data_IF_436268808980
#
_entry.id   IF_436268808980
#
_cell.length_a   1.000
_cell.length_b   1.000
_cell.length_c   1.000
_cell.angle_alpha   90.00
_cell.angle_beta   90.00
_cell.angle_gamma   90.00
#
_symmetry.space_group_name_H-M   'P 1'
#
loop_
_entity.id
_entity.type
_entity.pdbx_description
1 polymer ?
#
# COMPACT_ATOMS: atom_id res chain seq x y z
N UNK A 1 25.08 12.22 -3.36
CA UNK A 1 24.06 11.10 -3.32
C UNK A 1 24.02 10.06 -3.06
N UNK A 2 23.40 9.55 -1.93
CA UNK A 2 23.68 8.17 -1.97
C UNK A 2 22.41 7.31 -1.47
N UNK A 3 22.57 6.18 -2.12
CA UNK A 3 21.77 4.72 -1.65
C UNK A 3 21.87 4.28 -0.29
N UNK A 4 21.78 4.00 0.24
CA UNK A 4 21.56 3.14 1.70
C UNK A 4 20.61 2.34 2.54
N UNK A 5 21.19 0.63 2.22
CA UNK A 5 19.55 -0.17 2.34
C UNK A 5 19.92 -0.27 4.67
N UNK A 6 19.13 -0.80 4.68
CA UNK A 6 19.20 -1.27 6.40
C UNK A 6 18.38 -2.30 6.26
N UNK A 7 19.24 -3.78 6.71
CA UNK A 7 18.63 -5.27 6.60
C UNK A 7 18.34 -5.85 7.86
N UNK A 8 17.72 -6.75 7.86
CA UNK A 8 17.21 -7.21 9.07
C UNK A 8 16.51 -7.98 8.99
N UNK A 9 16.18 -8.95 10.10
CA UNK A 9 14.97 -10.20 9.94
C UNK A 9 13.42 -9.22 10.40
N UNK A 10 12.68 -9.69 10.21
CA UNK A 10 11.04 -9.17 11.02
C UNK A 10 11.42 -9.16 12.57
N UNK A 11 11.10 -8.00 12.98
CA UNK A 11 11.22 -7.43 14.48
C UNK A 11 12.88 -7.66 14.54
N UNK A 12 13.65 -7.54 13.77
CA UNK A 12 15.40 -6.71 14.41
C UNK A 12 15.46 -5.05 14.94
N UNK A 13 14.14 -4.76 14.70
CA UNK A 13 14.40 -3.19 15.02
C UNK A 13 14.93 -2.59 13.54
N UNK A 14 14.29 -2.51 12.95
CA UNK A 14 15.52 -1.78 11.49
C UNK A 14 14.62 -0.03 11.93
N UNK A 15 13.32 -0.18 12.03
CA UNK A 15 12.42 1.05 12.00
C UNK A 15 13.11 2.10 13.17
N UNK A 16 12.88 1.09 14.35
CA UNK A 16 14.17 1.65 15.72
C UNK A 16 14.79 2.54 14.94
N UNK A 17 16.16 1.77 14.83
CA UNK A 17 17.59 1.97 14.16
C UNK A 17 16.95 3.61 13.66
N UNK A 18 16.45 3.25 12.22
CA UNK A 18 15.84 4.45 11.36
C UNK A 18 15.46 5.85 12.23
N UNK A 19 14.73 5.58 12.93
CA UNK A 19 13.94 6.54 13.38
C UNK A 19 15.16 7.22 14.50
N UNK A 20 15.79 6.65 15.27
CA UNK A 20 17.08 7.24 16.53
C UNK A 20 17.84 7.92 15.48
N UNK A 21 18.31 7.58 14.34
CA UNK A 21 19.26 7.67 13.21
C UNK A 21 18.70 9.29 12.78
N UNK A 22 17.28 9.33 12.29
CA UNK A 22 16.90 10.43 11.72
C UNK A 22 16.49 11.26 12.81
N UNK A 23 16.25 11.24 13.57
CA UNK A 23 15.88 12.27 15.01
C UNK A 23 17.40 12.67 15.62
N UNK A 24 18.79 11.90 15.63
CA UNK A 24 19.74 12.48 15.99
C UNK A 24 20.37 13.22 14.88
N UNK A 25 19.90 13.19 13.45
CA UNK A 25 20.66 13.58 12.74
C UNK A 25 19.85 14.98 12.24
N UNK A 26 18.78 14.52 12.62
CA UNK A 26 17.51 16.12 12.37
C UNK A 26 18.12 17.22 13.52
N UNK A 27 18.67 16.73 14.54
CA UNK A 27 18.98 17.52 15.69
C UNK A 27 20.35 18.24 15.56
N UNK A 28 21.32 17.78 14.98
CA UNK A 28 22.57 17.91 14.24
C UNK A 28 22.24 19.17 13.37
N UNK A 29 22.07 18.80 12.33
CA UNK A 29 21.65 19.79 11.14
C UNK A 29 20.09 20.47 11.03
N UNK A 30 19.82 21.42 11.44
CA UNK A 30 18.30 21.64 11.53
C UNK A 30 18.09 22.41 10.10
N UNK A 31 18.95 22.54 9.33
CA UNK A 31 18.82 23.10 8.05
C UNK A 31 18.66 21.91 7.02
N UNK A 32 18.50 20.52 7.27
CA UNK A 32 18.04 19.82 6.69
C UNK A 32 16.85 19.54 6.60
N UNK A 33 16.35 18.95 5.17
CA UNK A 33 15.16 18.65 5.73
C UNK A 33 15.19 16.79 6.07
N UNK A 34 14.27 16.22 7.00
CA UNK A 34 13.86 15.06 6.78
C UNK A 34 12.71 14.19 6.71
N UNK A 35 12.78 13.48 5.16
CA UNK A 35 11.51 13.23 5.26
C UNK A 35 11.00 11.56 5.41
N UNK A 36 10.20 11.52 5.91
CA UNK A 36 10.48 10.07 5.87
C UNK A 36 9.06 9.11 5.64
N UNK A 37 9.45 8.28 4.03
CA UNK A 37 8.28 7.84 3.77
C UNK A 37 7.83 6.43 4.55
N UNK A 38 6.54 6.09 4.53
CA UNK A 38 5.76 5.01 5.03
C UNK A 38 4.41 4.95 3.96
N UNK A 39 4.31 3.72 4.36
CA UNK A 39 2.75 3.66 3.72
C UNK A 39 1.87 4.25 4.41
N UNK A 40 0.47 5.01 3.69
CA UNK A 40 -0.04 5.89 4.31
C UNK A 40 -0.68 5.26 5.42
N UNK A 41 -1.21 3.96 5.63
CA UNK A 41 -1.94 3.36 6.64
C UNK A 41 -0.75 4.07 8.33
N UNK A 42 0.25 3.90 8.17
CA UNK A 42 1.34 4.32 9.07
C UNK A 42 1.32 5.45 9.35
N UNK A 43 1.30 6.45 8.56
CA UNK A 43 1.51 7.92 8.72
C UNK A 43 1.71 8.31 10.24
N UNK A 44 0.56 8.19 10.90
CA UNK A 44 -0.23 8.77 11.76
C UNK A 44 0.58 8.26 12.73
N UNK A 45 0.71 6.71 12.90
CA UNK A 45 1.58 6.00 14.12
C UNK A 45 3.31 5.88 14.15
N UNK A 46 3.67 6.40 13.24
CA UNK A 46 5.09 6.74 12.88
C UNK A 46 5.49 8.89 13.14
N UNK A 47 4.78 9.68 12.85
CA UNK A 47 4.86 10.34 13.34
C UNK A 47 4.59 10.69 14.45
N UNK A 48 3.95 9.82 15.38
CA UNK A 48 3.16 9.85 16.52
C UNK A 48 4.84 9.27 17.38
N UNK A 49 5.31 8.18 17.14
CA UNK A 49 5.89 7.29 17.59
C UNK A 49 7.39 8.36 17.22
N UNK A 50 8.11 8.68 16.44
CA UNK A 50 8.63 9.94 16.74
C UNK A 50 9.02 10.79 17.23
N UNK A 51 7.56 11.92 17.40
CA UNK A 51 7.22 13.04 18.52
C UNK A 51 7.88 11.96 19.55
N UNK A 52 7.04 10.94 20.18
CA UNK A 52 7.36 9.90 21.90
C UNK A 52 8.53 10.25 21.75
N UNK A 53 9.62 9.66 20.59
CA UNK A 53 11.11 9.67 20.78
C UNK A 53 11.77 10.94 20.79
N UNK A 54 11.31 11.94 20.16
CA UNK A 54 12.38 12.84 20.05
C UNK A 54 12.51 13.26 21.65
N UNK A 55 13.69 13.71 21.83
CA UNK A 55 14.04 14.45 23.48
C UNK A 55 13.38 15.62 23.74
N UNK A 56 13.09 16.28 22.97
CA UNK A 56 11.62 17.63 23.05
C UNK A 56 10.57 17.62 22.68
N UNK A 57 9.85 16.39 22.88
CA UNK A 57 8.73 15.79 22.21
C UNK A 57 7.68 16.54 21.08
N UNK A 58 8.75 17.11 20.21
CA UNK A 58 8.34 17.71 18.82
C UNK A 58 9.22 17.41 17.89
N UNK A 59 8.80 17.51 16.23
CA UNK A 59 9.31 17.22 15.12
C UNK A 59 10.02 18.69 14.23
N UNK A 60 10.10 19.30 14.03
CA UNK A 60 10.87 20.67 13.33
C UNK A 60 10.72 20.31 11.79
N UNK A 61 11.80 19.82 11.75
CA UNK A 61 12.26 19.23 10.34
C UNK A 61 12.64 18.23 9.79
N UNK A 62 11.89 17.29 10.36
CA UNK A 62 11.09 15.54 10.22
C UNK A 62 9.40 16.22 9.55
N UNK A 63 9.50 15.27 8.36
CA UNK A 63 7.97 14.87 7.77
C UNK A 63 8.08 13.69 7.45
N UNK A 64 6.74 13.22 8.06
CA UNK A 64 6.27 11.56 7.65
C UNK A 64 4.99 12.08 6.84
N UNK A 65 5.08 11.14 5.56
CA UNK A 65 4.19 11.37 4.44
C UNK A 65 4.33 9.66 3.92
N UNK A 66 3.32 9.71 3.25
CA UNK A 66 3.20 8.76 1.97
C UNK A 66 3.52 9.58 0.91
N UNK A 67 3.41 8.72 -0.55
CA UNK A 67 4.08 8.93 -1.74
C UNK A 67 3.07 9.93 -1.76
N UNK A 68 1.47 10.07 -1.62
CA UNK A 68 0.91 10.75 -2.55
C UNK A 68 0.80 12.36 -1.31
N UNK A 69 0.55 12.14 -0.49
CA UNK A 69 0.61 12.79 0.35
C UNK A 69 2.13 14.23 0.07
N UNK A 70 3.34 13.29 -0.29
CA UNK A 70 4.59 13.96 -0.77
C UNK A 70 4.42 14.97 -2.35
N UNK A 71 3.62 14.26 -2.90
CA UNK A 71 3.34 14.78 -4.41
C UNK A 71 2.68 15.40 -4.22
N UNK A 72 1.39 15.81 -3.18
CA UNK A 72 0.59 16.73 -2.70
C UNK A 72 1.25 17.84 -2.38
N UNK A 73 2.33 17.64 -1.49
CA UNK A 73 3.07 18.86 -0.98
C UNK A 73 4.36 19.73 -2.16
N UNK A 74 4.66 18.75 -2.71
CA UNK A 74 5.54 19.47 -4.13
C UNK A 74 4.22 19.84 -5.07
N UNK A 75 3.69 19.67 -5.42
CA UNK A 75 2.98 20.14 -6.27
C UNK A 75 2.02 21.75 -5.50
N UNK A 76 2.04 21.67 -4.55
CA UNK A 76 1.34 23.04 -3.83
C UNK A 76 2.62 23.82 -3.99
N UNK A 77 3.68 23.05 -3.36
CA UNK A 77 4.91 23.86 -3.30
C UNK A 77 5.38 24.77 -4.66
N UNK A 78 5.06 23.53 -5.83
CA UNK A 78 5.78 24.26 -7.41
C UNK A 78 4.94 25.38 -8.08
N UNK A 79 3.35 25.50 -7.58
CA UNK A 79 1.94 25.60 -8.22
C UNK A 79 1.59 25.22 -8.95
N UNK A 80 1.85 23.90 -9.39
CA UNK A 80 1.02 23.16 -10.11
C UNK A 80 0.04 22.40 -9.51
N UNK A 81 -0.63 22.78 -8.05
CA UNK A 81 -1.66 22.21 -7.49
C UNK A 81 -3.26 22.47 -7.95
N UNK A 82 -3.45 23.43 -9.14
CA UNK A 82 -4.21 23.76 -9.57
C UNK A 82 -5.68 23.01 -10.14
N UNK A 83 -5.01 21.63 -10.27
CA UNK A 83 -5.81 20.40 -11.35
C UNK A 83 -6.58 19.57 -10.13
N UNK A 84 -7.93 19.48 -10.11
CA UNK A 84 -9.09 18.40 -9.16
C UNK A 84 -8.27 17.03 -9.22
N UNK A 85 -8.44 16.63 -8.41
CA UNK A 85 -8.06 15.09 -7.98
C UNK A 85 -9.30 14.11 -7.97
N UNK A 86 -9.04 13.30 -9.14
CA UNK A 86 -10.51 12.55 -8.76
C UNK A 86 -10.22 11.23 -8.24
N UNK A 87 -11.32 11.29 -7.59
CA UNK A 87 -11.43 10.06 -6.66
C UNK A 87 -11.77 8.91 -7.22
N UNK A 88 -11.89 7.57 -6.69
CA UNK A 88 -12.25 6.66 -7.45
C UNK A 88 -13.93 6.51 -7.44
N UNK A 89 -14.67 7.42 -6.76
CA UNK A 89 -16.25 7.82 -7.11
C UNK A 89 -16.65 8.73 -8.75
N UNK A 90 -15.52 9.81 -8.89
CA UNK A 90 -15.59 10.20 -9.76
C UNK A 90 -14.86 9.74 -11.14
N UNK A 91 -14.14 8.66 -10.69
CA UNK A 91 -13.78 7.87 -11.97
C UNK A 91 -14.68 7.02 -12.34
N UNK A 92 -15.68 6.47 -11.20
CA UNK A 92 -16.45 5.34 -11.64
C UNK A 92 -18.03 6.09 -12.50
N UNK A 93 -18.28 7.66 -12.19
CA UNK A 93 -19.13 8.14 -13.75
C UNK A 93 -18.65 8.68 -13.92
N UNK A 94 -17.19 9.27 -14.93
CA UNK A 94 -16.51 9.73 -15.66
C UNK A 94 -16.93 7.99 -16.81
N UNK A 95 -16.20 6.85 -16.34
CA UNK A 95 -16.11 5.79 -17.21
C UNK A 95 -17.67 5.52 -17.40
N UNK A 96 -18.34 5.36 -16.45
CA UNK A 96 -20.39 5.04 -16.65
C UNK A 96 -20.87 5.91 -17.85
N UNK A 97 -20.03 7.13 -18.08
CA UNK A 97 -20.49 8.54 -18.96
C UNK A 97 -19.88 8.15 -20.28
N UNK A 98 -18.69 7.84 -20.19
CA UNK A 98 -17.80 7.14 -21.59
C UNK A 98 -18.11 6.30 -22.45
N UNK A 99 -18.72 4.99 -21.28
CA UNK A 99 -19.09 3.65 -21.74
C UNK A 99 -20.73 3.73 -22.26
N UNK A 100 -21.90 4.97 -22.07
CA UNK A 100 -22.66 5.17 -22.80
C UNK A 100 -22.73 5.36 -24.32
N UNK A 101 -21.63 6.59 -24.33
CA UNK A 101 -21.17 6.79 -25.87
C UNK A 101 -20.33 6.02 -26.22
N UNK A 102 -18.79 5.12 -26.16
CA UNK A 102 -18.68 4.35 -26.92
C UNK A 102 -19.22 2.37 -26.98
N UNK A 103 -20.70 2.89 -26.37
CA UNK A 103 -21.17 0.79 -26.37
C UNK A 103 -21.05 0.19 -28.05
N UNK A 104 -21.34 1.33 -28.75
CA UNK A 104 -21.58 0.76 -30.41
C UNK A 104 -20.02 0.08 -30.99
N UNK A 105 -18.76 1.16 -29.99
CA UNK A 105 -17.27 0.36 -30.49
C UNK A 105 -17.18 -1.04 -29.68
N UNK A 106 -17.64 -1.36 -28.70
CA UNK A 106 -17.48 -2.38 -27.54
C UNK A 106 -17.92 -3.55 -28.33
N UNK A 107 -16.88 -4.81 -28.33
CA UNK A 107 -17.51 -5.81 -28.86
C UNK A 107 -17.96 -6.94 -27.42
N UNK A 108 -16.38 -7.13 -26.49
CA UNK A 108 -17.00 -8.06 -25.37
C UNK A 108 -18.17 -7.64 -24.15
N UNK A 109 -17.64 -5.63 -23.95
CA UNK A 109 -18.20 -5.36 -22.67
C UNK A 109 -19.86 -4.80 -23.21
N UNK A 110 -19.55 -4.85 -24.65
CA UNK A 110 -21.42 -3.70 -25.01
C UNK A 110 -22.38 -4.80 -24.16
N UNK A 111 -23.14 -3.87 -24.09
CA UNK A 111 -24.46 -4.31 -22.88
C UNK A 111 -24.34 -4.75 -21.96
N UNK A 112 -23.26 -4.87 -21.11
CA UNK A 112 -23.03 -4.89 -20.05
C UNK A 112 -21.59 -3.94 -19.63
N UNK A 113 -21.09 -3.41 -20.10
CA UNK A 113 -20.55 -2.10 -19.68
C UNK A 113 -21.03 -1.19 -18.32
N UNK A 114 -22.83 -0.62 -18.37
CA UNK A 114 -22.95 0.18 -18.07
C UNK A 114 -23.93 -0.55 -16.76
N UNK A 115 -23.40 -1.78 -16.44
CA UNK A 115 -23.43 -2.52 -14.87
C UNK A 115 -22.63 -2.42 -14.28
N UNK A 116 -23.25 -1.40 -12.90
CA UNK A 116 -21.95 -0.70 -11.81
C UNK A 116 -20.79 -2.15 -11.68
N UNK A 117 -20.72 -2.97 -11.28
CA UNK A 117 -19.83 -3.88 -11.47
C UNK A 117 -18.71 -3.86 -12.29
N UNK A 118 -19.40 -4.15 -13.45
CA UNK A 118 -18.33 -3.86 -14.92
C UNK A 118 -17.08 -2.86 -14.95
N UNK A 119 -18.20 -1.45 -14.75
CA UNK A 119 -17.22 -0.26 -14.61
C UNK A 119 -16.45 -0.03 -13.53
N UNK A 120 -16.57 -0.95 -12.57
CA UNK A 120 -15.67 -0.86 -10.91
C UNK A 120 -14.64 -1.83 -11.48
N UNK A 121 -14.89 -2.74 -12.33
CA UNK A 121 -13.52 -3.75 -12.93
C UNK A 121 -13.05 -3.01 -14.24
N UNK A 122 -13.32 -2.33 -14.48
CA UNK A 122 -12.98 -1.63 -15.80
C UNK A 122 -12.00 -0.52 -15.39
N UNK A 123 -12.62 0.14 -14.14
CA UNK A 123 -11.77 1.51 -13.31
C UNK A 123 -10.29 0.63 -12.92
N UNK A 124 -10.67 -0.46 -12.23
CA UNK A 124 -9.30 -1.21 -11.63
C UNK A 124 -8.46 -1.47 -12.70
N UNK A 125 -9.03 -2.23 -13.43
CA UNK A 125 -7.90 -2.35 -14.59
C UNK A 125 -7.17 -1.44 -15.04
N UNK A 126 -7.86 0.18 -15.52
CA UNK A 126 -7.34 1.38 -16.06
C UNK A 126 -6.34 1.66 -14.76
N UNK A 127 -6.72 1.93 -13.49
CA UNK A 127 -5.86 2.00 -12.50
C UNK A 127 -4.84 1.31 -12.71
N UNK A 128 -4.76 0.09 -12.43
CA UNK A 128 -3.81 -1.23 -12.68
C UNK A 128 -2.68 -0.88 -13.64
N UNK A 129 -3.38 -0.62 -15.29
CA UNK A 129 -2.29 -0.17 -15.82
C UNK A 129 -1.67 1.53 -15.79
N UNK A 130 -2.23 2.47 -15.31
CA UNK A 130 -1.89 3.17 -15.01
C UNK A 130 -0.73 3.11 -13.81
N UNK A 131 -0.20 2.19 -12.71
CA UNK A 131 0.16 2.56 -12.02
C UNK A 131 1.65 1.59 -12.50
N UNK A 132 1.23 0.51 -13.31
CA UNK A 132 2.58 -0.02 -13.88
C UNK A 132 2.83 0.99 -14.94
N UNK A 133 2.64 2.05 -15.56
CA UNK A 133 3.19 3.03 -16.51
C UNK A 133 2.53 2.33 -18.08
N UNK A 134 1.79 1.49 -18.36
CA UNK A 134 1.36 1.02 -19.50
C UNK A 134 0.12 2.00 -19.81
N UNK A 135 0.84 3.28 -21.06
CA UNK A 135 -0.49 3.67 -21.43
C UNK A 135 -1.53 2.84 -22.79
N UNK A 136 -2.97 3.73 -23.27
CA UNK A 136 -3.22 3.32 -24.02
C UNK A 136 -2.59 2.50 -25.38
N UNK A 137 -1.93 3.20 -25.93
CA UNK A 137 -0.94 2.61 -26.81
C UNK A 137 -0.14 1.45 -26.55
N UNK A 138 0.34 1.45 -24.96
CA UNK A 138 1.40 0.22 -24.47
C UNK A 138 0.62 -0.51 -24.44
N UNK A 139 -0.82 -0.91 -24.67
CA UNK A 139 -1.34 -3.03 -24.80
C UNK A 139 -1.46 -2.84 -26.18
N UNK A 140 -0.97 -2.59 -26.82
CA UNK A 140 -0.98 -2.94 -28.17
C UNK A 140 -0.09 -4.62 -27.94
N UNK A 141 1.12 -4.33 -27.44
CA UNK A 141 1.76 -5.56 -27.26
C UNK A 141 1.38 -6.50 -26.60
N UNK A 142 0.46 -6.53 -25.19
CA UNK A 142 -0.66 -6.81 -24.40
C UNK A 142 -1.41 -7.59 -25.75
N UNK A 143 -2.23 -7.16 -26.60
CA UNK A 143 -3.30 -8.03 -27.00
C UNK A 143 -2.61 -8.85 -28.16
N UNK A 144 -1.63 -8.41 -28.67
CA UNK A 144 -0.78 -9.20 -29.49
C UNK A 144 0.11 -10.60 -29.53
N UNK A 145 0.40 -10.57 -28.01
CA UNK A 145 0.67 -11.18 -27.14
C UNK A 145 -0.44 -12.41 -26.86
N UNK A 146 -1.55 -12.28 -26.47
CA UNK A 146 -3.02 -12.44 -26.47
C UNK A 146 -4.12 -13.62 -27.64
N UNK A 147 -2.82 -13.28 -28.15
CA UNK A 147 -3.77 -13.98 -29.59
C UNK A 147 -4.62 -13.60 -30.29
N UNK A 148 -4.56 -12.36 -31.41
CA UNK A 148 -5.81 -11.11 -31.45
C UNK A 148 -7.34 -12.07 -31.54
N UNK A 149 -7.31 -13.44 -32.47
CA UNK A 149 -8.54 -14.14 -32.30
C UNK A 149 -9.06 -14.37 -31.25
N UNK A 150 -8.43 -14.07 -29.85
CA UNK A 150 -8.63 -14.92 -28.61
C UNK A 150 -10.03 -14.06 -27.97
N UNK A 151 -10.56 -14.43 -27.15
CA UNK A 151 -12.07 -13.49 -26.39
C UNK A 151 -10.91 -12.82 -25.49
N UNK A 152 -9.77 -13.00 -25.03
CA UNK A 152 -9.07 -12.17 -24.25
C UNK A 152 -8.41 -10.81 -25.39
N UNK A 153 -8.11 -11.60 -25.93
CA UNK A 153 -7.37 -9.93 -26.76
C UNK A 153 -9.25 -8.79 -27.28
N UNK A 154 -9.82 -9.47 -27.55
CA UNK A 154 -10.97 -8.49 -27.64
C UNK A 154 -11.59 -7.71 -26.14
N UNK A 155 -11.32 -8.66 -25.36
CA UNK A 155 -11.76 -7.79 -23.68
C UNK A 155 -10.33 -6.83 -23.89
N UNK A 156 -9.03 -7.20 -24.14
CA UNK A 156 -7.99 -6.05 -24.01
C UNK A 156 -8.37 -4.90 -24.78
N UNK A 157 -9.01 -5.23 -26.26
CA UNK A 157 -9.26 -4.10 -27.02
C UNK A 157 -10.11 -3.53 -26.41
N UNK A 158 -11.72 -3.51 -25.96
CA UNK A 158 -12.54 -2.89 -25.36
C UNK A 158 -11.93 -2.37 -24.33
N UNK A 159 -11.63 -2.75 -23.31
CA UNK A 159 -10.58 -1.96 -22.42
C UNK A 159 -9.55 -0.97 -22.80
N UNK A 160 -9.02 -1.01 -24.18
CA UNK A 160 -7.84 -0.14 -24.19
C UNK A 160 -8.84 1.31 -24.90
N UNK A 161 -10.08 0.37 -25.71
CA UNK A 161 -11.44 1.92 -26.13
C UNK A 161 -11.47 2.79 -24.94
N UNK A 162 -11.87 1.83 -23.69
CA UNK A 162 -12.21 3.11 -22.89
C UNK A 162 -11.29 3.72 -22.09
N UNK A 163 -9.95 3.31 -21.81
CA UNK A 163 -8.95 3.71 -21.07
C UNK A 163 -8.37 4.93 -22.33
N UNK A 164 -8.48 4.57 -23.49
CA UNK A 164 -7.92 5.93 -24.32
C UNK A 164 -9.42 7.03 -24.17
N UNK A 165 -10.69 7.07 -24.22
CA UNK A 165 -11.79 8.09 -23.93
C UNK A 165 -11.39 8.47 -22.18
N UNK A 166 -11.03 7.94 -21.51
CA UNK A 166 -11.06 8.00 -20.42
C UNK A 166 -10.05 9.26 -20.01
N UNK A 167 -8.54 8.96 -20.74
CA UNK A 167 -7.25 9.69 -21.12
C UNK A 167 -7.85 11.14 -21.68
N UNK A 168 -9.15 10.94 -22.75
CA UNK A 168 -9.19 11.96 -23.66
C UNK A 168 -10.18 12.91 -22.96
N UNK A 169 -10.49 12.52 -21.86
CA UNK A 169 -11.81 12.83 -20.84
C UNK A 169 -11.04 13.92 -19.93
N UNK A 170 -10.13 13.10 -19.14
CA UNK A 170 -9.42 13.57 -18.30
C UNK A 170 -8.22 14.67 -18.85
N UNK A 171 -8.00 14.86 -19.99
CA UNK A 171 -6.92 16.12 -20.53
C UNK A 171 -7.42 17.09 -20.05
N UNK A 172 -6.58 17.77 -19.36
CA UNK A 172 -6.54 19.50 -18.90
C UNK A 172 -7.50 19.55 -17.78
N UNK A 173 -8.03 18.44 -16.83
CA UNK A 173 -9.52 18.88 -15.99
C UNK A 173 -9.26 18.39 -14.67
N UNK A 174 -8.68 17.22 -14.83
CA UNK A 174 -8.73 16.50 -13.81
C UNK A 174 -7.23 15.70 -13.87
N UNK A 175 -6.83 15.00 -12.37
CA UNK A 175 -5.37 14.49 -12.47
C UNK A 175 -6.12 13.08 -11.68
N UNK A 176 -6.08 11.78 -11.90
CA UNK A 176 -5.70 10.28 -11.13
C UNK A 176 -4.72 10.65 -9.93
N UNK A 177 -5.29 9.65 -8.96
CA UNK A 177 -4.50 9.46 -7.86
C UNK A 177 -2.79 8.88 -8.51
N UNK A 178 -3.03 7.97 -9.31
CA UNK A 178 -2.18 7.38 -10.09
C UNK A 178 -0.85 7.76 -10.84
N UNK A 179 -1.47 9.27 -11.76
CA UNK A 179 -1.12 10.13 -12.37
C UNK A 179 -0.25 11.25 -11.46
N UNK A 180 -0.76 10.97 -10.38
CA UNK A 180 0.12 11.74 -9.13
C UNK A 180 1.75 12.19 -9.11
N UNK A 181 2.03 10.75 -9.16
CA UNK A 181 2.75 10.11 -9.12
C UNK A 181 3.97 10.87 -10.44
N UNK A 182 3.37 10.37 -11.38
CA UNK A 182 4.29 10.81 -12.62
C UNK A 182 4.73 12.46 -12.88
N UNK A 183 4.05 13.11 -12.13
CA UNK A 183 3.39 14.88 -12.22
C UNK A 183 4.56 14.77 -11.43
N UNK A 184 4.52 14.84 -10.19
CA UNK A 184 6.04 14.65 -9.21
C UNK A 184 6.76 14.59 -10.06
N UNK A 185 7.26 13.68 -10.26
CA UNK A 185 8.49 13.38 -11.17
C UNK A 185 9.07 14.32 -12.39
N UNK A 186 7.73 14.92 -13.13
CA UNK A 186 8.25 16.03 -13.51
C UNK A 186 8.68 17.40 -12.95
N UNK A 187 8.69 17.58 -11.84
CA UNK A 187 8.39 19.02 -11.15
C UNK A 187 9.22 18.93 -9.83
N UNK A 188 9.96 17.52 -9.59
CA UNK A 188 10.35 17.70 -8.46
C UNK A 188 11.90 18.28 -8.01
N UNK A 189 12.51 18.77 -9.61
CA UNK A 189 13.43 19.40 -9.70
C UNK A 189 13.84 21.31 -8.93
N UNK A 190 12.21 21.50 -9.28
CA UNK A 190 11.48 22.57 -8.60
C UNK A 190 11.15 22.97 -7.44
N UNK A 191 11.17 21.60 -6.35
CA UNK A 191 11.21 21.35 -5.16
C UNK A 191 12.08 22.06 -3.89
N UNK A 192 12.15 23.14 -3.36
CA UNK A 192 13.21 23.76 -2.29
C UNK A 192 12.72 22.33 -1.34
N UNK A 193 11.61 22.02 -0.83
CA UNK A 193 11.63 20.75 -0.13
C UNK A 193 12.55 19.92 0.18
N UNK A 194 12.63 19.15 -1.30
CA UNK A 194 13.49 18.22 -1.63
C UNK A 194 15.06 18.22 -2.02
N UNK A 195 15.48 19.16 -1.93
CA UNK A 195 16.58 19.51 -2.92
C UNK A 195 17.32 19.46 -1.35
N UNK A 196 18.53 18.86 -1.59
CA UNK A 196 19.55 18.50 -0.60
C UNK A 196 18.99 17.93 0.90
N UNK A 197 17.42 16.85 0.62
CA UNK A 197 16.78 16.54 1.79
C UNK A 197 17.81 15.17 1.70
N UNK A 198 17.31 14.49 3.32
CA UNK A 198 17.31 12.87 3.63
C UNK A 198 16.19 12.91 3.24
N UNK A 199 16.13 11.40 2.80
CA UNK A 199 14.70 10.56 2.35
C UNK A 199 14.68 9.26 3.34
N UNK A 200 14.14 8.75 3.65
CA UNK A 200 14.05 7.36 4.63
C UNK A 200 12.58 6.92 4.10
N UNK A 201 12.90 5.66 3.54
CA UNK A 201 11.61 4.57 3.26
C UNK A 201 11.45 3.38 4.15
N UNK A 202 10.69 3.52 5.33
CA UNK A 202 10.09 2.18 6.12
C UNK A 202 8.71 1.54 5.81
N UNK A 203 8.82 0.21 6.41
CA UNK A 203 7.74 -0.58 5.92
C UNK A 203 7.40 -1.08 4.56
N UNK A 204 8.05 -0.57 3.17
CA UNK A 204 7.55 -1.21 2.19
C UNK A 204 8.12 -2.39 1.83
N UNK A 205 7.36 -3.37 1.47
CA UNK A 205 7.76 -4.86 0.50
C UNK A 205 8.44 -4.75 -0.65
N UNK A 206 7.98 -3.73 -1.55
CA UNK A 206 7.86 -3.68 -3.09
C UNK A 206 7.75 -2.10 -3.19
N UNK A 207 8.03 -1.96 -4.47
CA UNK A 207 7.73 -0.66 -5.20
C UNK A 207 7.07 -1.15 -6.44
N UNK A 208 5.86 -0.09 -7.16
CA UNK A 208 5.55 0.04 -8.09
C UNK A 208 6.53 0.18 -9.74
N UNK A 209 6.18 0.21 -10.77
CA UNK A 209 7.04 1.14 -11.50
C UNK A 209 6.99 2.47 -11.56
N UNK A 210 6.16 3.17 -11.14
CA UNK A 210 5.99 4.83 -11.07
C UNK A 210 6.62 5.19 -10.01
N UNK A 211 6.65 4.27 -8.68
CA UNK A 211 7.54 4.53 -7.73
C UNK A 211 8.56 4.47 -7.45
N UNK A 212 9.25 3.52 -8.16
CA UNK A 212 10.56 3.27 -8.80
C UNK A 212 10.94 4.96 -9.82
N UNK A 213 10.28 5.03 -10.82
CA UNK A 213 10.77 5.99 -11.40
C UNK A 213 10.79 7.56 -10.64
N UNK A 214 9.79 7.70 -9.41
CA UNK A 214 10.00 8.78 -8.30
C UNK A 214 11.10 8.47 -7.69
N UNK A 215 11.53 7.36 -7.31
CA UNK A 215 12.84 6.97 -6.23
C UNK A 215 14.07 6.90 -7.17
N UNK A 216 13.98 7.21 -8.21
CA UNK A 216 15.26 7.51 -9.45
C UNK A 216 15.33 9.08 -9.17
N UNK A 217 14.41 9.71 -9.87
CA UNK A 217 14.17 11.67 -9.42
C UNK A 217 14.68 11.86 -8.12
N UNK A 218 14.01 10.94 -6.81
CA UNK A 218 14.56 11.37 -5.43
C UNK A 218 16.06 11.05 -5.15
N UNK A 219 16.98 10.06 -6.09
CA UNK A 219 18.25 9.26 -6.25
C UNK A 219 18.99 10.68 -6.52
N UNK A 220 18.30 11.61 -7.71
CA UNK A 220 18.94 12.66 -8.37
C UNK A 220 18.92 13.83 -7.56
N UNK A 221 17.90 14.24 -7.19
CA UNK A 221 17.65 15.54 -6.40
C UNK A 221 17.98 15.51 -4.60
N UNK A 222 18.13 14.62 -3.75
CA UNK A 222 18.39 14.28 -2.99
C UNK A 222 19.46 14.37 -1.98
N UNK A 223 19.82 14.53 -1.48
CA UNK A 223 21.57 13.93 -0.60
C UNK A 223 21.55 13.19 -0.12
N UNK A 224 20.18 12.01 0.40
CA UNK A 224 20.76 10.87 0.63
C UNK A 224 19.33 10.04 0.64
N UNK A 225 19.34 8.57 0.27
CA UNK A 225 17.87 7.99 0.51
C UNK A 225 18.42 6.88 1.26
N UNK A 226 17.67 6.56 2.60
CA UNK A 226 17.74 5.18 3.37
C UNK A 226 16.36 4.53 2.99
N UNK A 227 16.45 2.88 3.16
CA UNK A 227 15.61 2.49 2.96
C UNK A 227 15.63 0.67 4.06
N UNK A 228 14.88 0.57 4.80
CA UNK A 228 14.51 -0.63 5.35
C UNK A 228 14.25 -1.68 4.76
N UNK A 229 14.81 -2.55 4.73
CA UNK A 229 14.41 -4.28 3.93
C UNK A 229 14.61 -5.18 4.91
N UNK A 230 13.40 -5.72 4.70
CA UNK A 230 13.42 -7.38 5.55
C UNK A 230 13.91 -8.08 4.78
N UNK A 231 15.05 -8.41 5.34
CA UNK A 231 15.81 -9.80 5.00
C UNK A 231 16.19 -10.54 5.77
N UNK A 232 16.29 -12.18 4.87
CA UNK A 232 17.38 -12.89 6.08
C UNK A 232 18.58 -12.85 6.31
N UNK A 233 19.40 -12.72 7.22
CA UNK A 233 21.17 -13.09 7.19
C UNK A 233 21.50 -14.34 5.95
N UNK A 234 20.56 -15.31 6.04
CA UNK A 234 21.12 -16.36 5.18
C UNK A 234 20.84 -16.00 3.78
N UNK A 235 20.39 -14.92 2.79
CA UNK A 235 20.27 -14.69 1.86
C UNK A 235 20.71 -13.66 1.36
N UNK A 236 21.32 -14.15 0.36
CA UNK A 236 21.92 -12.66 -0.75
C UNK A 236 20.71 -12.12 -0.90
N UNK A 237 20.97 -10.18 -0.38
CA UNK A 237 20.14 -9.62 -0.95
C UNK A 237 20.19 -9.12 -2.40
N UNK A 238 21.29 -9.26 -2.75
CA UNK A 238 21.36 -8.96 -4.34
C UNK A 238 21.05 -9.82 -5.24
N UNK A 239 21.07 -10.92 -4.94
CA UNK A 239 20.84 -12.24 -6.26
C UNK A 239 19.37 -12.54 -6.02
N UNK A 240 18.72 -12.49 -7.02
CA UNK A 240 17.68 -13.16 -7.21
C UNK A 240 17.72 -14.59 -7.69
N UNK A 241 17.08 -15.74 -7.07
CA UNK A 241 17.57 -16.87 -7.44
C UNK A 241 16.47 -17.03 -8.30
N UNK A 242 14.99 -17.18 -7.60
CA UNK A 242 13.79 -17.29 -8.10
C UNK A 242 12.56 -16.63 -7.21
N UNK A 243 11.38 -16.35 -8.77
CA UNK A 243 10.62 -15.33 -8.14
C UNK A 243 9.49 -15.98 -7.21
N UNK A 244 9.87 -17.18 -6.85
CA UNK A 244 8.79 -17.97 -5.79
C UNK A 244 9.65 -18.06 -4.22
N UNK A 245 10.91 -17.42 -4.16
CA UNK A 245 11.65 -17.86 -2.69
C UNK A 245 11.24 -16.54 -1.72
N UNK A 246 10.67 -16.94 -0.52
CA UNK A 246 10.48 -16.23 0.56
C UNK A 246 10.48 -14.73 0.85
N UNK A 247 11.97 -14.31 0.50
CA UNK A 247 11.93 -12.70 0.19
C UNK A 247 12.44 -12.28 -1.10
N UNK A 248 11.33 -12.70 -2.23
CA UNK A 248 11.61 -12.52 -3.68
C UNK A 248 11.30 -10.88 -3.94
N UNK A 249 10.11 -10.64 -3.01
CA UNK A 249 9.59 -9.25 -3.49
C UNK A 249 10.87 -8.03 -2.65
N UNK A 250 11.32 -8.57 -1.63
CA UNK A 250 12.45 -7.72 -1.14
C UNK A 250 13.90 -7.26 -1.93
N UNK A 251 13.95 -8.75 -2.49
CA UNK A 251 15.30 -9.14 -3.12
C UNK A 251 14.97 -8.44 -4.87
N UNK A 252 13.57 -8.33 -4.90
CA UNK A 252 13.23 -7.53 -6.97
C UNK A 252 13.23 -5.91 -6.34
N UNK A 253 13.23 -5.52 -4.66
CA UNK A 253 12.82 -4.31 -4.58
C UNK A 253 14.47 -3.53 -4.65
N UNK A 254 15.41 -4.40 -3.53
CA UNK A 254 16.78 -3.84 -3.83
C UNK A 254 17.42 -4.20 -4.89
N UNK A 255 17.25 -4.85 -6.08
CA UNK A 255 17.97 -5.12 -7.56
C UNK A 255 17.44 -4.18 -7.72
N UNK A 256 16.24 -3.52 -8.30
CA UNK A 256 15.80 -2.54 -8.70
C UNK A 256 16.26 -1.38 -8.38
N UNK A 257 16.62 -0.65 -7.18
CA UNK A 257 16.95 0.07 -6.98
C UNK A 257 18.33 0.30 -7.20
N UNK A 258 19.58 -0.95 -6.84
CA UNK A 258 20.75 -1.10 -7.27
C UNK A 258 20.98 -0.72 -9.13
N UNK A 259 19.93 -1.25 -9.54
CA UNK A 259 19.96 -1.06 -10.95
C UNK A 259 19.94 0.55 -11.38
N UNK A 260 18.51 1.07 -10.68
CA UNK A 260 18.38 2.71 -10.62
C UNK A 260 19.43 3.62 -10.37
N UNK A 261 19.81 3.15 -8.88
CA UNK A 261 21.05 4.09 -8.54
C UNK A 261 22.39 3.80 -9.63
N UNK A 262 22.55 2.52 -10.47
CA UNK A 262 23.92 2.42 -11.53
C UNK A 262 23.66 3.33 -12.45
N UNK A 263 21.86 4.02 -13.17
CA UNK A 263 21.85 4.48 -13.86
C UNK A 263 21.88 5.84 -14.03
N UNK A 264 21.60 6.21 -12.50
CA UNK A 264 21.21 7.58 -11.97
C UNK A 264 22.99 7.97 -11.64
N UNK A 265 23.85 6.99 -11.31
CA UNK A 265 25.59 7.60 -10.94
C UNK A 265 25.63 7.37 -9.74
N UNK A 266 24.44 6.77 -8.76
CA UNK A 266 24.51 7.32 -7.40
C UNK A 266 24.83 6.26 -6.69
N UNK A 267 25.73 6.68 -5.89
CA UNK A 267 26.73 5.81 -4.52
C UNK A 267 25.80 5.31 -3.70
N UNK A 268 25.74 3.60 -3.83
CA UNK A 268 25.21 2.95 -2.91
C UNK A 268 26.44 2.69 -1.84
N UNK A 269 25.77 3.02 -0.62
CA UNK A 269 26.91 2.87 0.33
C UNK A 269 26.79 1.27 1.17
N UNK A 270 27.51 1.45 2.18
CA UNK A 270 27.59 -0.14 2.89
C UNK A 270 26.27 -0.21 3.59
N UNK A 271 25.69 -0.94 3.46
CA UNK A 271 24.44 -1.43 3.96
C UNK A 271 24.51 -1.80 5.69
N UNK A 272 23.25 -1.39 6.48
CA UNK A 272 23.63 -1.72 7.97
C UNK A 272 22.66 -2.69 7.95
N UNK A 273 23.56 -3.61 9.09
CA UNK A 273 22.89 -5.20 9.23
C UNK A 273 22.72 -5.46 10.26
N UNK A 274 21.53 -5.38 10.49
CA UNK A 274 20.56 -5.49 12.17
C UNK A 274 20.04 -7.30 11.91
N UNK A 275 21.14 -7.99 12.22
CA UNK A 275 21.09 -9.22 12.49
C UNK A 275 21.45 -9.91 13.69
N UNK A 276 20.50 -9.60 14.48
CA UNK A 276 20.58 -10.11 16.20
C UNK A 276 20.49 -11.58 16.65
N UNK A 277 20.77 -12.33 17.27
CA UNK A 277 19.82 -13.75 17.58
C UNK A 277 20.04 -13.42 19.09
N UNK A 278 18.84 -13.33 19.34
CA UNK A 278 17.61 -13.73 18.93
C UNK A 278 17.10 -12.69 18.50
N UNK A 279 16.50 -12.48 18.08
CA UNK A 279 15.95 -11.05 17.33
C UNK A 279 14.90 -10.09 18.41
N UNK A 280 15.28 -9.38 18.28
CA UNK A 280 15.03 -8.21 19.11
C UNK A 280 13.62 -8.18 19.90
N UNK A 281 12.51 -8.27 18.95
CA UNK A 281 11.12 -8.40 19.03
C UNK A 281 10.39 -9.66 19.82
N UNK A 282 11.48 -11.01 19.67
CA UNK A 282 11.23 -11.96 20.49
C UNK A 282 12.32 -12.92 21.14
N UNK A 283 12.85 -12.03 21.95
CA UNK A 283 14.20 -12.25 22.87
C UNK A 283 13.59 -13.07 24.21
N UNK A 284 12.50 -12.30 24.51
CA UNK A 284 11.73 -12.85 25.70
C UNK A 284 10.68 -14.08 25.45
N UNK A 285 10.53 -14.72 24.00
CA UNK A 285 9.56 -15.59 23.56
C UNK A 285 10.12 -16.46 22.49
N UNK A 286 11.22 -17.29 22.89
CA UNK A 286 11.77 -18.15 22.41
C UNK A 286 11.29 -19.14 21.17
N UNK A 287 9.37 -19.41 21.58
CA UNK A 287 9.00 -20.50 20.82
C UNK A 287 8.80 -19.20 19.38
N UNK A 288 8.55 -18.25 19.35
CA UNK A 288 8.59 -17.29 18.19
C UNK A 288 9.66 -16.87 17.40
N UNK A 289 10.80 -17.10 18.48
CA UNK A 289 12.14 -16.48 18.03
C UNK A 289 12.44 -17.66 17.02
N UNK A 290 11.93 -19.01 17.31
CA UNK A 290 11.81 -20.18 16.71
C UNK A 290 10.91 -20.44 15.40
N UNK A 291 10.20 -19.69 15.44
CA UNK A 291 9.50 -19.64 14.95
C UNK A 291 9.53 -18.90 13.49
N UNK A 292 10.11 -17.85 13.58
CA UNK A 292 10.35 -16.81 12.80
C UNK A 292 12.05 -17.25 12.34
N UNK A 293 12.60 -17.91 12.77
CA UNK A 293 13.97 -18.62 11.83
C UNK A 293 13.62 -19.42 11.53
N UNK A 294 12.52 -20.70 11.32
CA UNK A 294 12.40 -21.67 10.36
C UNK A 294 11.47 -21.76 10.24
N UNK A 295 10.30 -21.16 10.03
CA UNK A 295 8.85 -21.20 9.17
C UNK A 295 9.27 -20.58 7.97
N UNK A 296 8.73 -21.96 6.71
CA UNK A 296 8.64 -21.49 5.48
C UNK A 296 10.50 -21.91 4.97
N UNK A 297 11.28 -22.17 5.94
CA UNK A 297 12.06 -22.81 5.53
C UNK A 297 12.94 -24.27 5.42
N UNK A 298 11.58 -24.92 5.48
CA UNK A 298 11.60 -26.74 5.18
C UNK A 298 12.98 -27.11 5.62
N UNK A 299 13.59 -26.38 6.97
CA UNK A 299 14.65 -27.16 7.78
C UNK A 299 14.46 -28.58 7.89
N UNK A 300 13.41 -29.26 8.31
CA UNK A 300 12.85 -30.34 9.59
C UNK A 300 12.64 -29.83 10.36
N UNK A 301 13.65 -28.87 11.04
CA UNK A 301 13.39 -28.62 12.83
C UNK A 301 12.62 -28.53 13.42
N UNK A 302 12.26 -29.35 14.72
CA UNK A 302 11.23 -29.12 15.47
C UNK A 302 11.58 -28.28 17.14
N UNK A 303 10.56 -27.76 17.46
CA UNK A 303 10.93 -27.00 18.69
C UNK A 303 10.44 -27.82 19.97
N UNK A 304 11.33 -28.39 20.82
CA UNK A 304 10.94 -29.04 21.65
C UNK A 304 10.68 -28.83 22.98
N UNK A 305 11.01 -27.73 23.32
CA UNK A 305 10.28 -27.15 24.51
C UNK A 305 8.77 -27.03 24.95
N UNK A 306 8.48 -26.80 26.04
CA UNK A 306 7.37 -26.78 26.42
C UNK A 306 6.73 -24.96 26.10
N UNK A 307 5.99 -24.57 25.34
CA UNK A 307 5.88 -23.22 25.03
C UNK A 307 4.13 -23.18 25.26
N UNK A 308 3.73 -21.62 25.08
CA UNK A 308 2.21 -21.76 25.66
C UNK A 308 2.72 -19.91 24.18
N UNK A 309 2.89 -19.40 24.01
CA UNK A 309 3.52 -18.23 23.02
C UNK A 309 2.41 -18.59 21.38
N UNK A 310 2.73 -19.47 21.26
CA UNK A 310 1.83 -20.23 20.05
C UNK A 310 0.86 -20.85 20.38
N UNK A 311 -0.54 -20.72 19.38
CA UNK A 311 -1.37 -21.95 19.65
C UNK A 311 -2.09 -21.93 17.91
N UNK A 312 -2.69 -23.05 17.86
CA UNK A 312 -3.28 -23.10 16.25
C UNK A 312 -4.75 -23.47 17.29
N UNK A 313 -5.55 -23.04 16.29
CA UNK A 313 -7.07 -23.86 16.85
C UNK A 313 -7.95 -24.21 15.80
N UNK A 314 -8.33 -24.67 15.22
CA UNK A 314 -9.14 -25.65 14.47
C UNK A 314 -11.08 -24.87 14.42
N UNK A 315 -11.71 -24.49 14.00
CA UNK A 315 -13.10 -24.04 14.29
C UNK A 315 -13.54 -24.65 12.78
N UNK A 316 -15.33 -24.60 13.33
CA UNK A 316 -16.34 -25.82 11.73
C UNK A 316 -16.71 -24.38 10.98
N UNK A 317 -16.32 -22.88 11.32
CA UNK A 317 -17.06 -22.08 10.13
C UNK A 317 -16.15 -20.93 10.89
N UNK A 318 -16.45 -20.05 9.97
CA UNK A 318 -15.72 -18.44 10.03
C UNK A 318 -16.34 -17.77 11.20
N UNK A 319 -17.61 -18.14 11.74
CA UNK A 319 -18.64 -17.31 12.93
C UNK A 319 -17.71 -17.84 14.24
N UNK A 320 -17.67 -18.94 14.43
CA UNK A 320 -16.94 -20.02 15.22
C UNK A 320 -15.42 -19.63 15.78
N UNK A 321 -14.84 -19.40 14.60
CA UNK A 321 -13.20 -18.89 14.73
C UNK A 321 -13.21 -17.45 15.48
N UNK A 322 -14.23 -16.51 14.69
CA UNK A 322 -14.48 -15.31 15.48
C UNK A 322 -14.41 -15.08 16.79
N UNK A 323 -15.41 -16.46 17.14
CA UNK A 323 -16.03 -16.55 18.60
C UNK A 323 -15.16 -17.39 19.44
N UNK A 324 -13.84 -18.09 18.35
CA UNK A 324 -12.57 -18.49 19.55
C UNK A 324 -11.87 -17.16 20.24
N UNK A 325 -11.60 -16.65 18.70
CA UNK A 325 -11.01 -14.89 19.16
C UNK A 325 -11.48 -14.07 20.15
N UNK A 326 -12.92 -13.77 19.74
CA UNK A 326 -13.34 -13.40 21.05
C UNK A 326 -13.13 -13.71 22.65
N UNK A 327 -13.54 -14.63 22.55
CA UNK A 327 -13.33 -15.88 23.85
C UNK A 327 -11.79 -15.46 24.60
N UNK A 328 -10.59 -15.45 23.56
CA UNK A 328 -9.28 -15.45 24.06
C UNK A 328 -9.44 -13.88 24.25
N UNK A 329 -9.50 -12.99 23.44
CA UNK A 329 -9.44 -11.68 23.49
C UNK A 329 -9.99 -11.55 25.46
N UNK A 330 -11.36 -11.55 25.55
CA UNK A 330 -11.85 -11.24 26.84
C UNK A 330 -11.06 -12.31 27.71
N UNK A 331 -10.44 -13.51 27.85
CA UNK A 331 -9.20 -13.93 28.74
C UNK A 331 -8.04 -13.26 28.61
N UNK A 332 -7.39 -12.81 27.88
CA UNK A 332 -6.45 -12.03 27.83
C UNK A 332 -6.29 -11.14 28.21
N UNK A 333 -7.71 -10.02 28.37
CA UNK A 333 -7.69 -8.58 29.01
C UNK A 333 -7.92 -9.45 30.73
N UNK A 334 -9.05 -9.99 30.96
CA UNK A 334 -9.14 -10.95 32.43
C UNK A 334 -8.11 -11.33 32.90
N UNK A 335 -7.43 -12.22 32.53
CA UNK A 335 -6.33 -13.15 32.99
C UNK A 335 -4.88 -12.43 32.95
N UNK A 336 -4.49 -12.03 32.22
CA UNK A 336 -3.36 -11.52 31.55
C UNK A 336 -2.84 -10.24 31.41
N UNK A 337 -3.99 -9.07 31.83
CA UNK A 337 -3.17 -8.05 31.90
C UNK A 337 -3.49 -6.99 30.88
N UNK A 338 -3.60 -7.22 29.44
CA UNK A 338 -3.03 -7.18 28.47
C UNK A 338 -4.83 -6.15 28.02
N UNK A 339 -4.47 -4.66 27.60
CA UNK A 339 -5.44 -3.49 26.80
C UNK A 339 -5.84 -4.05 25.73
N UNK A 340 -6.98 -3.65 25.19
CA UNK A 340 -7.64 -3.87 24.13
C UNK A 340 -6.60 -3.27 22.86
N UNK A 341 -5.97 -2.58 23.14
CA UNK A 341 -5.00 -1.43 21.98
C UNK A 341 -3.00 -2.74 22.08
N UNK A 342 -3.40 -3.38 22.64
CA UNK A 342 -2.21 -4.13 22.29
C UNK A 342 -2.73 -5.80 21.52
N UNK A 343 -4.08 -5.89 21.39
CA UNK A 343 -4.32 -6.94 20.87
C UNK A 343 -4.76 -6.72 19.37
N UNK A 344 -4.00 -7.42 18.29
CA UNK A 344 -4.35 -6.78 16.86
C UNK A 344 -5.47 -8.33 16.71
N UNK A 345 -6.00 -8.36 15.43
CA UNK A 345 -6.88 -9.53 14.58
C UNK A 345 -6.36 -9.21 12.87
N UNK A 346 -5.93 -10.28 12.44
CA UNK A 346 -5.75 -10.01 11.47
C UNK A 346 -6.27 -11.19 10.47
N UNK A 347 -7.21 -10.51 9.34
CA UNK A 347 -7.82 -11.72 8.72
C UNK A 347 -7.49 -11.51 6.87
N UNK A 348 -7.26 -12.74 6.58
CA UNK A 348 -6.65 -12.54 5.11
C UNK A 348 -7.69 -11.65 3.84
N UNK A 349 -8.99 -11.98 4.44
CA UNK A 349 -10.55 -11.62 3.60
C UNK A 349 -11.30 -11.00 4.49
N UNK A 350 -11.28 -9.37 4.59
CA UNK A 350 -12.39 -8.65 5.71
C UNK A 350 -13.88 -9.25 4.80
N UNK A 351 -14.37 -9.02 3.60
CA UNK A 351 -15.02 -9.34 3.55
C UNK A 351 -16.10 -10.56 3.63
N UNK A 352 -15.34 -11.64 3.84
CA UNK A 352 -15.50 -13.02 4.81
C UNK A 352 -15.93 -12.77 6.06
N UNK A 353 -14.98 -11.83 7.39
CA UNK A 353 -15.17 -11.89 8.65
C UNK A 353 -15.98 -10.57 8.80
N UNK A 354 -15.47 -9.36 8.38
CA UNK A 354 -15.98 -8.26 8.92
C UNK A 354 -17.68 -7.87 9.82
N UNK A 355 -18.45 -8.36 9.23
CA UNK A 355 -19.87 -8.69 9.36
C UNK A 355 -19.81 -9.58 10.76
N UNK A 356 -19.13 -10.81 11.09
CA UNK A 356 -19.18 -11.62 12.05
C UNK A 356 -18.62 -10.95 13.17
N UNK A 357 -17.43 -10.08 12.85
CA UNK A 357 -16.41 -9.22 14.03
C UNK A 357 -17.42 -8.68 14.44
N UNK A 358 -17.96 -7.37 14.06
CA UNK A 358 -18.64 -6.67 13.98
C UNK A 358 -19.87 -6.78 15.09
N UNK A 359 -20.63 -8.34 14.82
CA UNK A 359 -21.65 -8.68 15.30
C UNK A 359 -20.88 -9.14 16.89
N UNK A 360 -19.83 -10.28 16.73
CA UNK A 360 -19.69 -11.22 17.97
C UNK A 360 -18.63 -10.03 18.67
N UNK A 361 -17.99 -9.38 18.49
CA UNK A 361 -16.85 -8.39 19.17
C UNK A 361 -18.54 -7.24 20.27
N UNK A 362 -19.59 -6.88 19.11
CA UNK A 362 -20.40 -6.15 20.31
C UNK A 362 -21.24 -7.39 20.88
N UNK A 363 -21.40 -8.25 20.88
CA UNK A 363 -21.91 -9.53 22.32
C UNK A 363 -21.60 -9.40 23.16
N UNK A 364 -19.29 -9.81 22.96
CA UNK A 364 -19.03 -10.12 24.05
C UNK A 364 -18.21 -8.64 24.31
N UNK A 365 -18.99 -7.57 24.24
CA UNK A 365 -18.38 -6.34 24.95
C UNK A 365 -16.58 -6.03 24.57
N UNK A 366 -16.53 -6.17 23.22
CA UNK A 366 -14.71 -5.64 22.47
C UNK A 366 -14.86 -4.64 21.44
N UNK A 367 -14.56 -3.80 22.06
CA UNK A 367 -14.29 -2.70 21.33
C UNK A 367 -13.03 -2.87 20.31
N UNK A 368 -13.82 -2.66 18.72
CA UNK A 368 -12.70 -3.00 17.88
C UNK A 368 -12.60 -1.43 17.23
N UNK A 369 -11.64 -1.29 16.15
CA UNK A 369 -11.45 -0.62 15.58
C UNK A 369 -11.58 -1.44 14.08
N UNK A 370 -11.94 -1.82 12.96
CA UNK A 370 -11.69 -2.13 11.58
C UNK A 370 -11.28 -1.30 10.90
N UNK A 371 -9.92 -1.98 9.84
CA UNK A 371 -9.81 -0.53 8.85
C UNK A 371 -10.26 -1.74 7.28
N UNK A 372 -11.86 -0.78 7.11
CA UNK A 372 -12.70 -1.72 6.53
C UNK A 372 -14.14 -1.00 5.86
N UNK A 373 -13.66 -0.53 4.57
CA UNK A 373 -14.64 0.35 3.31
C UNK A 373 -16.06 -0.36 3.32
N UNK A 374 -16.60 0.51 4.42
CA UNK A 374 -17.88 -0.28 4.14
C UNK A 374 -18.44 0.72 2.65
N UNK A 375 -19.60 0.19 2.37
CA UNK A 375 -20.35 -0.03 1.25
C UNK A 375 -21.94 0.41 1.75
N UNK A 376 -22.07 1.80 1.66
CA UNK A 376 -23.18 2.64 2.19
C UNK A 376 -24.61 2.29 1.74
N UNK A 377 -24.54 1.88 0.26
CA UNK A 377 -25.65 1.65 -0.43
C UNK A 377 -26.23 -0.34 0.13
N UNK A 378 -25.53 -1.24 0.81
CA UNK A 378 -25.56 -2.27 1.67
C UNK A 378 -26.14 -1.91 2.92
N UNK A 379 -25.81 -0.33 3.41
CA UNK A 379 -26.80 0.04 4.62
C UNK A 379 -27.76 -0.06 4.55
N UNK A 380 -29.21 -0.21 5.96
CA UNK A 380 -30.92 0.46 5.56
C UNK A 380 -30.79 1.55 4.86
N UNK A 381 -30.00 2.90 5.17
CA UNK A 381 -30.01 3.58 4.62
C UNK A 381 -29.76 4.04 3.15
N UNK A 382 -28.83 3.33 2.75
CA UNK A 382 -28.55 3.13 1.53
C UNK A 382 -29.14 2.18 0.57
N UNK A 383 -30.13 1.53 1.04
CA UNK A 383 -31.23 0.63 0.37
C UNK A 383 -32.71 1.75 0.39
N UNK A 384 -32.80 2.60 1.27
CA UNK A 384 -33.89 3.48 1.55
C UNK A 384 -33.74 4.60 0.53
N UNK A 385 -32.07 5.20 0.52
CA UNK A 385 -31.99 5.82 -1.18
C UNK A 385 -32.10 5.77 -2.21
N UNK A 386 -31.75 4.27 -2.17
CA UNK A 386 -32.06 3.32 -3.82
C UNK A 386 -33.62 3.34 -3.83
N UNK A 387 -34.44 3.29 -3.05
CA UNK A 387 -36.44 3.15 -2.80
C UNK A 387 -36.05 4.55 -2.92
N UNK A 388 -36.17 5.53 -2.73
CA UNK A 388 -36.55 6.97 -2.76
C UNK A 388 -35.93 7.06 -4.63
N UNK A 389 -34.95 6.83 -5.13
CA UNK A 389 -34.50 7.25 -6.10
C UNK A 389 -35.12 6.52 -7.28
N UNK A 390 -35.82 4.97 -6.94
CA UNK A 390 -36.58 4.40 -7.75
C UNK A 390 -38.24 4.72 -7.64
N UNK A 391 -38.69 5.59 -7.04
CA UNK A 391 -39.82 6.14 -6.38
C UNK A 391 -40.01 7.40 -7.60
N UNK A 392 -38.96 8.50 -7.61
CA UNK A 392 -38.17 9.47 -8.10
C UNK A 392 -38.22 9.35 -9.43
N UNK A 393 -37.66 8.13 -10.10
CA UNK A 393 -37.51 8.22 -11.51
C UNK A 393 -38.96 7.63 -12.23
N UNK A 394 -39.67 6.73 -10.91
CA UNK A 394 -41.20 6.15 -11.47
C UNK A 394 -41.70 7.08 -11.83
N UNK A 395 -41.78 8.40 -11.23
CA UNK A 395 -42.93 9.46 -11.14
C UNK A 395 -42.16 10.45 -12.25
N UNK A 396 -41.44 10.41 -12.80
CA UNK A 396 -40.36 11.48 -13.69
C UNK A 396 -41.12 10.61 -15.08
N UNK A 397 -40.71 9.07 -15.20
CA UNK A 397 -41.38 8.92 -16.62
C UNK A 397 -42.68 8.60 -16.44
N UNK A 398 -43.83 8.73 -15.37
CA UNK A 398 -44.86 8.97 -16.00
C UNK A 398 -45.18 10.47 -16.01
N UNK A 399 -45.15 11.49 -16.62
CA UNK A 399 -45.51 12.53 -16.61
C UNK A 399 -44.80 13.44 -17.97
N UNK A 400 -44.04 11.93 -18.74
CA UNK A 400 -44.09 12.32 -20.38
C UNK A 400 -44.64 11.40 -21.19
#
# INVERSE_FOLDING_TARGET
MALQFIFGNPGSGKSHYLYEHIIRESMKHPDINYIILVPEQFTMQTQKELVLRHPRHGIMNIDVLSFARLAFRVLEETGNGSREILDDEGKNLILRRLAGKKEDSLKVLKGNIKKPGYISEVKSVISELTQYNISPDGMDDMITEADESSYLAWKLKDIQVMYQAFEEYLADKYITKEEILDILCNVMDKSRMLKDSVIALDGFTGFTPLQNKVLGEMLHHCQKVMITVTMDKREDPYVMKDKYQLFALSKQMVTSLVKIAGEEKVLVEEPVCLYQEPVWRFRNAPALAFLEKELFRYSGRTYREKQSNVRVYAAANPRMEVECAAQRIRFLIRKKEYRYREIAVIASDMNLYADEIEKTFREYEIPVFMDYKRNVLLSISGVFLRWQNRIFLQKVCSVS
#
